data_IF_700991995809
#
_entry.id   IF_700991995809
#
_cell.length_a   1.000
_cell.length_b   1.000
_cell.length_c   1.000
_cell.angle_alpha   90.00
_cell.angle_beta   90.00
_cell.angle_gamma   90.00
#
_symmetry.space_group_name_H-M   'P 1'
#
loop_
_entity.id
_entity.type
_entity.pdbx_description
1 polymer ?
#
# COMPACT_ATOMS: atom_id res chain seq x y z
N UNK A 1 3.40 24.24 -23.75
CA UNK A 1 1.60 23.59 -22.81
C UNK A 1 0.97 22.52 -23.90
N UNK A 2 0.51 23.16 -24.86
CA UNK A 2 -0.08 21.83 -25.59
C UNK A 2 0.65 20.70 -26.32
N UNK A 3 2.22 21.02 -26.89
CA UNK A 3 3.04 20.24 -27.44
C UNK A 3 3.42 19.25 -26.40
N UNK A 4 3.57 20.32 -25.17
CA UNK A 4 4.07 19.70 -24.12
C UNK A 4 3.22 18.22 -23.77
N UNK A 5 1.91 18.63 -23.16
CA UNK A 5 0.42 17.56 -22.90
C UNK A 5 0.84 16.42 -24.49
N UNK A 6 0.89 16.83 -25.44
CA UNK A 6 1.02 15.93 -26.70
C UNK A 6 2.21 15.29 -26.03
N UNK A 7 3.58 14.79 -25.88
CA UNK A 7 4.52 14.94 -26.12
C UNK A 7 4.82 13.85 -25.14
N UNK A 8 4.04 14.38 -23.61
CA UNK A 8 3.84 13.62 -22.69
C UNK A 8 2.73 12.22 -23.01
N UNK A 9 1.81 12.63 -23.40
CA UNK A 9 0.76 11.19 -23.87
C UNK A 9 1.38 10.37 -24.78
N UNK A 10 2.49 10.93 -25.84
CA UNK A 10 3.06 9.87 -26.52
C UNK A 10 4.09 8.62 -25.96
N UNK A 11 4.40 9.88 -24.88
CA UNK A 11 5.41 9.18 -24.22
C UNK A 11 5.05 7.92 -23.27
N UNK A 12 3.80 8.72 -22.47
CA UNK A 12 3.50 7.03 -21.93
C UNK A 12 2.86 6.46 -23.31
N UNK A 13 2.32 6.38 -23.92
CA UNK A 13 2.16 5.50 -25.19
C UNK A 13 3.10 4.30 -25.56
N UNK A 14 4.24 4.67 -25.65
CA UNK A 14 5.48 4.45 -25.66
C UNK A 14 6.14 3.88 -25.33
N UNK A 15 6.04 3.89 -23.55
CA UNK A 15 6.15 3.04 -22.41
C UNK A 15 5.27 1.86 -22.41
N UNK A 16 4.03 2.02 -23.05
CA UNK A 16 2.82 0.88 -23.03
C UNK A 16 2.88 0.22 -22.01
N UNK A 17 1.54 -0.41 -22.14
CA UNK A 17 0.95 -1.52 -20.75
C UNK A 17 0.56 0.17 -19.36
N UNK A 18 0.59 -1.25 -18.18
CA UNK A 18 0.03 -0.66 -17.37
C UNK A 18 0.96 1.02 -16.48
N UNK A 19 2.10 0.45 -16.75
CA UNK A 19 3.43 1.24 -16.30
C UNK A 19 3.24 2.78 -16.98
N UNK A 20 2.93 3.18 -19.03
CA UNK A 20 2.49 4.20 -19.73
C UNK A 20 1.12 5.02 -19.13
N UNK A 21 0.14 4.18 -18.58
CA UNK A 21 -1.16 4.97 -18.19
C UNK A 21 -1.00 6.56 -17.12
N UNK A 22 -0.20 6.34 -16.18
CA UNK A 22 0.05 7.35 -15.18
C UNK A 22 0.46 8.23 -16.64
N UNK A 23 1.82 8.55 -17.36
CA UNK A 23 2.25 9.32 -17.66
C UNK A 23 1.16 9.79 -18.56
N UNK A 24 0.49 8.75 -19.84
CA UNK A 24 -0.71 9.84 -20.50
C UNK A 24 -1.48 9.85 -20.16
N UNK A 25 -1.99 9.66 -18.91
CA UNK A 25 -2.97 10.85 -18.00
C UNK A 25 -2.66 12.38 -17.32
N UNK A 26 -1.67 11.94 -16.99
CA UNK A 26 -0.79 13.44 -17.04
C UNK A 26 -1.05 14.41 -17.99
N UNK A 27 -0.50 13.82 -18.80
CA UNK A 27 0.06 14.04 -20.56
C UNK A 27 -1.65 14.72 -21.11
N UNK A 28 -2.80 14.06 -20.34
CA UNK A 28 -4.06 14.52 -21.04
C UNK A 28 -4.74 15.73 -19.91
N UNK A 29 -4.31 15.49 -18.64
CA UNK A 29 -4.75 16.76 -17.83
C UNK A 29 -4.23 18.13 -18.28
N UNK A 30 -2.75 18.36 -18.35
CA UNK A 30 -1.35 19.16 -19.33
C UNK A 30 -3.00 19.79 -20.53
N UNK A 31 -3.36 19.24 -21.00
CA UNK A 31 -3.49 19.34 -22.58
C UNK A 31 -5.43 19.78 -21.88
N UNK A 32 -6.12 19.46 -21.39
CA UNK A 32 -7.38 19.84 -20.67
C UNK A 32 -7.09 21.25 -20.25
N UNK A 33 -5.86 21.64 -19.05
CA UNK A 33 -5.91 22.91 -18.37
C UNK A 33 -5.88 23.66 -19.57
N UNK A 34 -5.17 23.50 -20.62
CA UNK A 34 -4.33 24.39 -21.74
C UNK A 34 -5.79 25.12 -22.62
N UNK A 35 -6.36 23.99 -22.50
CA UNK A 35 -7.87 24.05 -23.69
C UNK A 35 -9.07 24.66 -22.62
N UNK A 36 -9.06 24.42 -21.54
CA UNK A 36 -9.81 25.28 -20.44
C UNK A 36 -9.23 26.72 -20.54
N UNK A 37 -7.96 27.01 -20.30
CA UNK A 37 -6.91 28.47 -20.69
C UNK A 37 -7.39 29.27 -21.23
N UNK A 38 -7.13 28.41 -22.98
CA UNK A 38 -7.54 29.41 -24.08
C UNK A 38 -9.04 29.80 -24.23
N UNK A 39 -9.78 29.39 -23.47
CA UNK A 39 -10.90 29.56 -23.91
C UNK A 39 -11.89 30.49 -22.80
N UNK A 40 -11.36 30.23 -21.67
CA UNK A 40 -11.87 30.89 -20.36
C UNK A 40 -10.71 32.00 -19.72
N UNK A 41 -9.74 31.76 -20.33
CA UNK A 41 -8.26 32.60 -19.31
C UNK A 41 -8.18 34.04 -19.70
N UNK A 42 -8.90 34.30 -21.10
CA UNK A 42 -8.86 35.17 -21.71
C UNK A 42 -9.04 36.62 -20.49
N UNK A 43 -9.92 36.39 -19.75
CA UNK A 43 -10.16 37.82 -18.40
C UNK A 43 -9.09 36.90 -17.27
N UNK A 44 -8.18 38.16 -16.94
CA UNK A 44 -7.23 37.95 -15.58
C UNK A 44 -8.11 37.09 -14.35
N UNK A 45 -9.48 37.40 -14.17
CA UNK A 45 -10.29 36.80 -12.89
C UNK A 45 -10.59 35.58 -13.12
N UNK A 46 -10.66 34.63 -14.22
CA UNK A 46 -10.87 33.33 -14.30
C UNK A 46 -9.72 32.66 -14.57
N UNK A 47 -8.63 33.14 -15.09
CA UNK A 47 -7.46 32.84 -15.18
C UNK A 47 -7.24 32.16 -12.79
N UNK A 48 -7.14 33.05 -12.77
CA UNK A 48 -7.12 32.73 -11.38
C UNK A 48 -7.78 31.64 -10.32
N UNK A 49 -8.70 32.02 -10.70
CA UNK A 49 -10.02 31.27 -10.22
C UNK A 49 -9.33 29.61 -11.06
N UNK A 50 -9.38 29.20 -12.10
CA UNK A 50 -8.76 28.16 -13.07
C UNK A 50 -7.35 27.51 -11.91
N UNK A 51 -6.63 28.07 -11.74
CA UNK A 51 -5.54 27.52 -11.08
C UNK A 51 -5.46 27.61 -9.80
N UNK A 52 -6.69 28.56 -9.09
CA UNK A 52 -7.10 28.49 -7.30
C UNK A 52 -7.58 26.80 -6.99
N UNK A 53 -8.74 27.09 -8.31
CA UNK A 53 -9.55 25.65 -8.09
C UNK A 53 -8.19 24.25 -8.37
N UNK A 54 -7.34 24.50 -9.21
CA UNK A 54 -6.59 23.03 -9.13
C UNK A 54 -6.37 23.29 -8.26
N UNK A 55 -5.20 23.89 -7.66
CA UNK A 55 -4.02 23.91 -6.55
C UNK A 55 -5.01 22.96 -5.32
N UNK A 56 -6.40 23.61 -5.51
CA UNK A 56 -7.57 23.31 -4.12
C UNK A 56 -7.57 21.55 -4.20
N UNK A 57 -8.27 21.10 -5.47
CA UNK A 57 -8.63 20.31 -6.07
C UNK A 57 -7.04 19.17 -5.59
N UNK A 58 -6.34 19.47 -6.08
CA UNK A 58 -4.66 18.96 -5.81
C UNK A 58 -4.46 18.57 -4.76
N UNK A 59 -4.55 19.77 -3.95
CA UNK A 59 -4.04 19.04 -2.05
C UNK A 59 -5.63 18.65 -1.25
N UNK A 60 -6.24 18.97 -1.70
CA UNK A 60 -7.56 17.84 -1.13
C UNK A 60 -7.78 16.77 -1.88
N UNK A 61 -7.09 16.09 -2.42
CA UNK A 61 -6.64 14.79 -2.99
C UNK A 61 -5.80 14.45 -2.41
N UNK A 62 -4.61 14.79 -2.03
CA UNK A 62 -3.77 14.42 -1.21
C UNK A 62 -4.17 14.49 0.31
N UNK A 63 -4.57 15.26 0.69
CA UNK A 63 -5.42 15.43 2.40
C UNK A 63 -6.88 14.36 2.43
N UNK A 64 -7.23 13.92 1.43
CA UNK A 64 -8.33 12.84 1.36
C UNK A 64 -7.50 11.67 1.42
N UNK A 65 -6.19 11.43 0.53
CA UNK A 65 -5.51 10.62 0.65
C UNK A 65 -5.14 10.20 2.03
N UNK A 66 -4.53 11.14 2.58
CA UNK A 66 -3.98 11.35 3.74
C UNK A 66 -4.80 10.95 5.24
N UNK A 67 -5.85 11.27 4.91
CA UNK A 67 -7.17 11.50 6.15
C UNK A 67 -7.75 9.33 5.84
N UNK A 68 -7.54 9.29 4.84
CA UNK A 68 -8.42 8.14 4.61
C UNK A 68 -7.03 6.79 4.31
N UNK A 69 -6.10 6.64 5.46
CA UNK A 69 -5.05 5.94 5.35
C UNK A 69 -5.53 4.42 6.69
N UNK A 70 -5.65 3.53 6.19
CA UNK A 70 -6.04 2.61 7.06
C UNK A 70 -4.94 2.75 8.19
N UNK A 71 -5.76 2.45 9.25
CA UNK A 71 -5.32 2.42 10.90
C UNK A 71 -4.68 1.48 10.91
N UNK A 72 -3.50 0.94 11.34
CA UNK A 72 -3.23 -0.35 11.40
C UNK A 72 -2.03 -0.60 12.57
N UNK A 73 -2.05 -1.60 13.34
CA UNK A 73 -0.97 -1.80 14.81
C UNK A 73 -0.36 -3.17 14.67
N UNK A 74 0.93 -2.86 15.21
CA UNK A 74 1.49 -4.38 15.58
C UNK A 74 1.03 -4.77 16.89
N UNK A 75 0.55 -6.55 16.54
CA UNK A 75 -0.09 -7.15 17.89
C UNK A 75 1.26 -7.35 18.37
N UNK A 76 1.72 -7.63 19.38
CA UNK A 76 2.53 -8.13 19.89
C UNK A 76 2.41 -9.67 20.53
N UNK A 77 3.54 -10.29 19.93
CA UNK A 77 3.48 -12.08 20.49
C UNK A 77 3.18 -12.67 21.84
N UNK A 78 4.06 -11.86 22.84
CA UNK A 78 3.68 -12.01 24.25
C UNK A 78 2.88 -11.23 24.60
N UNK A 79 1.24 -11.30 24.39
CA UNK A 79 0.44 -10.90 24.90
C UNK A 79 -0.15 -11.53 26.25
N UNK A 80 0.47 -11.59 27.41
CA UNK A 80 0.13 -12.47 28.82
C UNK A 80 -1.38 -12.16 28.64
N UNK A 81 -2.42 -11.61 28.43
CA UNK A 81 -3.45 -11.91 28.00
C UNK A 81 -3.81 -12.82 27.57
N UNK A 82 -3.26 -13.19 26.55
CA UNK A 82 -4.09 -14.41 25.20
C UNK A 82 -4.21 -15.52 25.62
N UNK A 83 -5.37 -15.82 25.82
CA UNK A 83 -5.99 -17.24 25.94
C UNK A 83 -5.17 -18.11 25.15
N UNK A 84 -4.79 -19.54 25.29
CA UNK A 84 -4.47 -20.53 24.75
C UNK A 84 -5.62 -21.35 23.64
N UNK A 85 -6.45 -20.77 23.87
CA UNK A 85 -7.71 -20.24 23.07
C UNK A 85 -7.87 -19.78 21.84
N UNK A 86 -6.69 -19.19 21.74
CA UNK A 86 -7.02 -17.85 20.28
C UNK A 86 -6.29 -18.51 19.49
N UNK A 87 -7.44 -18.78 18.20
CA UNK A 87 -7.07 -19.15 17.39
C UNK A 87 -5.27 -18.78 16.68
N UNK A 88 -5.25 -17.65 16.47
CA UNK A 88 -4.20 -16.73 16.06
C UNK A 88 -2.78 -17.03 16.65
N UNK A 89 -2.65 -17.43 18.31
CA UNK A 89 -1.93 -17.96 19.05
C UNK A 89 -1.50 -19.72 18.47
N UNK A 90 -2.43 -20.37 18.53
CA UNK A 90 -2.11 -21.72 17.84
C UNK A 90 -1.65 -21.62 16.78
N UNK A 91 -1.90 -20.66 15.78
CA UNK A 91 -1.40 -20.20 14.66
C UNK A 91 0.70 -20.28 14.27
N UNK A 92 0.53 -19.32 15.38
CA UNK A 92 1.79 -18.42 15.46
C UNK A 92 2.93 -19.49 16.08
N UNK A 93 2.05 -20.37 17.09
CA UNK A 93 2.82 -21.71 17.56
C UNK A 93 3.44 -22.76 16.40
N UNK A 94 2.14 -23.06 15.32
CA UNK A 94 2.27 -24.01 14.12
C UNK A 94 3.32 -22.72 13.22
N UNK A 95 3.52 -21.88 13.12
CA UNK A 95 4.83 -21.44 12.33
C UNK A 95 6.03 -21.11 12.88
N UNK A 96 6.17 -21.32 13.99
CA UNK A 96 7.33 -21.89 15.03
C UNK A 96 8.16 -23.41 14.93
N UNK A 97 7.10 -23.88 14.18
CA UNK A 97 7.66 -25.67 14.02
C UNK A 97 7.40 -26.04 12.26
N UNK A 98 6.43 -25.16 11.55
CA UNK A 98 6.28 -25.26 10.14
C UNK A 98 7.23 -24.16 9.02
N UNK A 99 7.33 -24.62 8.91
CA UNK A 99 8.55 -23.50 7.00
C UNK A 99 7.04 -23.57 6.45
N UNK A 100 6.46 -22.26 7.23
CA UNK A 100 5.26 -21.71 6.16
C UNK A 100 5.86 -19.90 5.81
N UNK A 101 5.71 -19.97 4.61
CA UNK A 101 6.31 -18.45 4.10
C UNK A 101 5.11 -18.06 3.45
N UNK A 102 5.06 -16.95 3.69
CA UNK A 102 3.73 -16.10 3.23
C UNK A 102 2.84 -15.53 4.14
N UNK A 103 1.33 -15.12 3.87
CA UNK A 103 0.76 -14.41 4.61
C UNK A 103 -0.94 -14.93 4.78
N UNK A 104 -1.20 -14.96 6.18
CA UNK A 104 -2.68 -15.14 6.31
C UNK A 104 -3.81 -13.97 6.59
N UNK A 105 -4.73 -13.98 6.36
CA UNK A 105 -5.47 -12.90 7.08
C UNK A 105 -6.25 -13.82 7.96
N UNK A 106 -7.06 -13.24 9.17
CA UNK A 106 -7.80 -13.61 10.30
C UNK A 106 -8.60 -12.84 10.89
N UNK A 107 -9.78 -13.29 11.45
CA UNK A 107 -10.63 -12.37 11.65
C UNK A 107 -10.58 -12.13 13.41
N UNK A 108 -10.15 -11.14 13.76
CA UNK A 108 -10.17 -10.49 15.25
C UNK A 108 -11.72 -9.68 15.90
N UNK A 109 -11.63 -9.87 17.05
CA UNK A 109 -13.34 -9.27 17.42
C UNK A 109 -13.53 -8.28 16.95
N UNK A 110 -12.77 -7.18 16.53
CA UNK A 110 -13.36 -5.88 15.80
C UNK A 110 -12.59 -5.30 14.64
N UNK A 111 -11.49 -6.52 14.06
CA UNK A 111 -10.70 -6.31 13.11
C UNK A 111 -10.18 -7.44 12.27
N UNK A 112 -9.04 -7.17 11.45
CA UNK A 112 -8.25 -8.14 10.80
C UNK A 112 -6.95 -7.87 11.76
N UNK A 113 -5.95 -9.11 11.19
CA UNK A 113 -5.04 -9.32 11.73
C UNK A 113 -3.94 -10.25 10.38
N UNK A 114 -3.53 -9.68 9.74
CA UNK A 114 -2.58 -10.05 8.87
C UNK A 114 -1.35 -10.73 9.35
N UNK A 115 -0.98 -11.99 9.53
CA UNK A 115 -0.16 -12.67 9.58
C UNK A 115 1.12 -12.94 8.53
N UNK A 116 2.18 -12.59 8.61
CA UNK A 116 3.12 -13.09 7.95
C UNK A 116 4.45 -13.43 8.81
N UNK A 117 4.58 -14.65 7.74
CA UNK A 117 6.30 -15.49 8.36
C UNK A 117 6.93 -15.34 6.45
N UNK A 118 8.16 -15.45 6.88
CA UNK A 118 9.24 -15.44 6.28
C UNK A 118 9.53 -16.97 5.53
N UNK A 119 9.31 -17.57 6.58
CA UNK A 119 9.80 -19.46 6.57
C UNK A 119 11.33 -19.51 6.62
N UNK A 120 11.90 -20.65 7.33
CA UNK A 120 13.29 -21.27 7.91
C UNK A 120 14.00 -20.44 7.39
N UNK A 121 14.15 -20.63 5.67
CA UNK A 121 15.10 -20.10 5.03
C UNK A 121 16.10 -18.61 5.52
N UNK A 122 14.71 -17.85 5.82
CA UNK A 122 15.30 -16.86 6.79
C UNK A 122 15.40 -16.18 7.78
N UNK A 123 15.80 -17.45 9.47
CA UNK A 123 15.98 -17.17 10.21
C UNK A 123 17.12 -16.57 10.93
N UNK A 124 16.71 -15.66 11.98
CA UNK A 124 17.55 -14.73 12.39
C UNK A 124 17.35 -13.41 11.70
N UNK A 125 16.65 -13.62 10.78
CA UNK A 125 15.77 -11.92 10.34
C UNK A 125 14.41 -11.39 11.42
N UNK A 126 14.75 -10.30 11.49
CA UNK A 126 13.27 -9.78 11.91
C UNK A 126 11.94 -8.83 10.47
N UNK A 127 11.25 -8.68 11.12
CA UNK A 127 10.21 -8.04 9.76
C UNK A 127 9.86 -6.81 10.56
N UNK A 128 10.12 -5.44 9.94
CA UNK A 128 9.59 -4.35 10.36
C UNK A 128 8.21 -3.89 9.64
N UNK A 129 7.06 -3.76 9.59
CA UNK A 129 5.99 -2.66 8.62
C UNK A 129 6.32 -1.62 9.21
N UNK A 130 6.76 -1.03 7.15
CA UNK A 130 6.76 0.43 7.21
C UNK A 130 6.07 0.92 6.74
N UNK A 131 4.86 0.70 6.11
CA UNK A 131 3.48 1.26 5.43
C UNK A 131 2.32 0.32 5.89
N UNK A 132 1.31 1.03 5.69
CA UNK A 132 0.10 -0.18 5.05
C UNK A 132 -0.70 0.92 4.67
N UNK A 133 -1.12 1.20 3.08
CA UNK A 133 -1.67 1.92 2.28
C UNK A 133 -2.85 1.56 1.83
N UNK A 134 -3.83 2.47 1.38
CA UNK A 134 -4.61 1.81 -0.01
C UNK A 134 -4.61 2.30 -0.95
N UNK A 135 -4.25 1.06 -2.18
CA UNK A 135 -3.49 1.94 -3.14
C UNK A 135 -4.71 0.86 -4.26
N UNK A 136 -5.27 1.48 -5.18
CA UNK A 136 -5.88 1.29 -6.30
C UNK A 136 -7.35 0.06 -5.75
N UNK A 137 -7.91 0.60 -4.52
CA UNK A 137 -8.81 -0.42 -4.31
C UNK A 137 -8.32 -1.71 -3.60
N UNK A 138 -6.87 -1.60 -3.34
CA UNK A 138 -6.15 -2.72 -2.49
C UNK A 138 -5.50 -2.25 -1.27
N UNK A 139 -5.28 -2.97 -0.40
CA UNK A 139 -4.52 -2.66 0.89
C UNK A 139 -3.22 -3.63 0.70
N UNK A 140 -2.27 -2.26 0.60
CA UNK A 140 -0.63 -2.69 0.09
C UNK A 140 0.34 -2.70 1.42
N UNK A 141 0.88 -3.61 2.58
CA UNK A 141 1.25 -3.99 3.04
C UNK A 141 2.76 -3.74 2.91
N UNK A 142 3.99 -2.63 3.31
CA UNK A 142 5.29 -2.53 3.15
C UNK A 142 5.49 -3.20 3.96
N UNK A 143 6.83 -4.16 3.84
CA UNK A 143 7.60 -4.38 5.39
C UNK A 143 9.04 -4.26 4.62
N UNK A 144 9.91 -4.64 5.92
CA UNK A 144 11.24 -4.78 6.00
C UNK A 144 12.15 -5.73 6.34
N UNK A 145 12.67 -6.76 5.77
CA UNK A 145 13.21 -8.36 6.65
C UNK A 145 14.68 -7.20 6.94
N UNK A 146 15.24 -7.68 7.49
CA UNK A 146 16.32 -7.61 7.81
C UNK A 146 17.45 -8.45 8.67
N UNK A 147 18.47 -8.83 8.80
CA UNK A 147 19.07 -9.96 9.60
C UNK A 147 19.65 -9.46 11.18
N UNK A 148 18.88 -9.51 12.11
CA UNK A 148 19.58 -8.89 12.91
C UNK A 148 19.66 -10.17 14.53
N UNK A 149 19.88 -11.40 14.04
CA UNK A 149 20.26 -12.31 14.67
C UNK A 149 19.13 -13.02 15.82
N UNK A 150 17.48 -12.40 15.34
CA UNK A 150 16.24 -13.10 16.13
C UNK A 150 16.42 -14.69 16.36
N UNK A 151 16.42 -14.81 17.36
CA UNK A 151 15.88 -16.48 17.64
C UNK A 151 14.53 -17.07 17.40
N UNK A 152 13.48 -16.26 16.46
CA UNK A 152 12.87 -16.93 15.87
C UNK A 152 12.88 -18.02 14.72
N UNK A 153 12.61 -19.29 14.83
CA UNK A 153 12.88 -20.13 13.58
C UNK A 153 12.15 -19.84 12.20
N UNK A 154 10.96 -19.48 12.60
CA UNK A 154 10.46 -18.66 11.36
C UNK A 154 10.16 -17.43 11.75
N UNK A 155 10.75 -16.08 11.46
CA UNK A 155 10.44 -15.06 11.43
C UNK A 155 8.62 -14.61 11.01
N UNK A 156 8.37 -14.09 12.30
CA UNK A 156 7.15 -13.56 11.83
C UNK A 156 6.33 -12.32 12.36
N UNK A 157 5.49 -11.82 11.83
CA UNK A 157 4.57 -10.22 12.57
C UNK A 157 3.24 -10.33 12.08
N UNK A 158 2.86 -9.35 13.12
CA UNK A 158 1.10 -9.59 12.98
C UNK A 158 0.88 -8.33 12.90
N UNK A 159 -0.16 -8.36 12.20
CA UNK A 159 -0.33 -6.89 11.58
C UNK A 159 -1.98 -6.32 11.90
N UNK A 160 -2.19 -6.06 12.95
CA UNK A 160 -3.78 -5.32 12.84
C UNK A 160 -4.26 -4.69 12.30
N UNK A 161 -5.28 -4.48 11.30
CA UNK A 161 -5.87 -3.15 10.58
C UNK A 161 -7.39 -3.51 10.33
N UNK A 162 -7.86 -2.36 10.76
CA UNK A 162 -9.44 -2.40 10.79
C UNK A 162 -10.32 -2.59 9.96
N UNK A 163 -10.13 -2.57 8.44
CA UNK A 163 -10.63 -3.06 7.39
C UNK A 163 -9.49 -3.33 6.40
N UNK A 164 -9.67 -4.64 5.73
CA UNK A 164 -9.30 -4.79 4.23
C UNK A 164 -9.75 -4.10 3.03
N UNK A 165 -9.33 -3.99 2.41
CA UNK A 165 -10.10 -4.04 0.94
C UNK A 165 -10.13 -5.83 0.35
N UNK A 166 -10.78 -6.08 -0.48
CA UNK A 166 -11.04 -7.04 -0.86
C UNK A 166 -9.51 -8.12 -1.39
N UNK A 167 -8.77 -7.18 -2.01
CA UNK A 167 -7.63 -7.53 -2.56
C UNK A 167 -6.50 -7.18 -1.57
N UNK A 168 -5.56 -7.62 -0.59
CA UNK A 168 -4.64 -7.50 0.01
C UNK A 168 -2.99 -7.62 -0.52
N UNK A 169 -1.90 -6.68 -0.68
CA UNK A 169 -0.72 -7.52 -0.96
C UNK A 169 0.09 -7.27 -0.07
N UNK A 170 1.20 -8.13 0.41
CA UNK A 170 2.36 -7.88 1.27
C UNK A 170 3.70 -7.58 0.15
N UNK A 171 4.31 -6.42 0.54
CA UNK A 171 5.64 -6.45 -0.32
C UNK A 171 6.76 -6.08 0.26
N UNK A 172 7.46 -6.88 0.64
CA UNK A 172 9.19 -6.42 0.82
C UNK A 172 9.48 -5.20 0.37
N UNK A 173 10.72 -4.59 0.98
CA UNK A 173 11.43 -2.83 0.22
C UNK A 173 12.59 -3.38 -0.59
N UNK A 174 12.45 -4.96 -0.91
CA UNK A 174 13.35 -5.42 -1.96
C UNK A 174 12.50 -5.94 -3.55
N UNK A 175 11.22 -5.32 -2.97
CA UNK A 175 10.88 -6.11 -4.20
C UNK A 175 10.05 -7.47 -3.91
N UNK A 176 10.24 -7.95 -2.44
CA UNK A 176 9.47 -9.53 -2.75
C UNK A 176 7.98 -9.42 -2.47
N UNK A 177 7.62 -10.05 -3.15
CA UNK A 177 5.97 -10.75 -2.93
C UNK A 177 5.96 -11.52 -2.18
N UNK A 178 4.96 -11.13 -1.12
CA UNK A 178 4.13 -12.71 -0.39
C UNK A 178 2.85 -13.19 -0.87
N UNK A 179 2.72 -14.16 -1.30
CA UNK A 179 1.74 -14.73 -1.72
C UNK A 179 0.60 -15.08 -0.21
N UNK A 180 -0.59 -15.04 -0.36
CA UNK A 180 -1.74 -15.32 0.47
C UNK A 180 -1.78 -16.84 0.25
N UNK A 181 -1.63 -17.47 1.59
CA UNK A 181 -1.40 -18.93 1.99
C UNK A 181 -3.21 -18.93 1.76
N UNK A 182 -3.73 -20.01 1.16
CA UNK A 182 -5.23 -20.43 0.87
C UNK A 182 -4.83 -22.45 1.72
N UNK A 183 -5.67 -21.70 3.00
CA UNK A 183 -5.95 -23.47 3.42
C UNK A 183 -6.61 -24.73 2.52
#
# INVERSE_FOLDING_TARGET
MFIVGIAIVFGGLLVGGFEGMPLSVIGLGVITIFIILMIMGKKSLWRKYIFTFIVLFVVGMFAFSYLNRPDYWIIQKENEYASQEDEIYKYLERLQTEDISGFKIMDTVDSKAVILSLGEERTGTSIEVSDVEELNGKTVIHVKSFYNKSTEINPTVIIGVDKLNPVVEVRDVDGTMYKKFEE
#
